data_IF_798970121830
#
_entry.id   IF_798970121830
#
_cell.length_a   1.000
_cell.length_b   1.000
_cell.length_c   1.000
_cell.angle_alpha   90.00
_cell.angle_beta   90.00
_cell.angle_gamma   90.00
#
_symmetry.space_group_name_H-M   'P 1'
#
loop_
_entity.id
_entity.type
_entity.pdbx_description
1 polymer ?
#
# COMPACT_ATOMS: atom_id res chain seq x y z
N UNK A 1 0.71 16.79 -14.46
CA UNK A 1 1.09 16.04 -14.52
C UNK A 1 1.16 15.21 -15.75
N UNK A 2 2.08 14.00 -15.45
CA UNK A 2 2.42 13.36 -16.75
C UNK A 2 1.29 12.26 -16.97
N UNK A 3 0.68 11.61 -17.43
CA UNK A 3 -0.13 10.87 -18.36
C UNK A 3 0.45 9.93 -17.60
N UNK A 4 1.29 8.71 -17.42
CA UNK A 4 1.64 7.51 -17.67
C UNK A 4 1.43 6.53 -17.94
N UNK A 5 1.23 5.91 -19.31
CA UNK A 5 0.23 4.76 -19.83
C UNK A 5 0.42 3.68 -19.19
N UNK A 6 -1.09 2.95 -18.78
CA UNK A 6 -0.95 2.68 -17.76
C UNK A 6 -0.35 1.23 -18.97
N UNK A 7 0.72 0.14 -18.61
CA UNK A 7 0.99 -1.00 -19.27
C UNK A 7 0.70 -2.14 -18.09
N UNK A 8 1.42 -3.39 -18.89
CA UNK A 8 0.81 -4.63 -18.29
C UNK A 8 2.55 -5.12 -17.91
N UNK A 9 2.64 -6.16 -16.99
CA UNK A 9 3.70 -6.53 -16.10
C UNK A 9 5.02 -6.50 -17.96
N UNK A 10 4.56 -6.99 -18.94
CA UNK A 10 5.13 -6.84 -20.58
C UNK A 10 5.39 -5.77 -20.93
N UNK A 11 4.98 -4.60 -20.35
CA UNK A 11 5.26 -3.49 -21.14
C UNK A 11 3.85 -3.40 -22.15
N UNK A 12 3.16 -3.86 -22.47
CA UNK A 12 2.10 -3.78 -23.18
C UNK A 12 1.06 -2.95 -22.70
N UNK A 13 0.61 -2.01 -23.60
CA UNK A 13 -0.15 -1.01 -23.02
C UNK A 13 -1.75 -1.99 -22.86
N UNK A 14 -2.04 -1.37 -21.61
CA UNK A 14 -3.22 -1.62 -21.49
C UNK A 14 -4.67 -1.36 -21.91
N UNK A 15 -4.66 -0.31 -22.26
CA UNK A 15 -5.71 0.61 -23.57
C UNK A 15 -4.93 1.93 -23.55
N UNK A 16 -5.80 2.09 -24.93
CA UNK A 16 -5.20 3.46 -25.33
C UNK A 16 -5.47 4.49 -24.78
N UNK A 17 -4.42 5.61 -25.12
CA UNK A 17 -4.55 7.01 -23.96
C UNK A 17 -6.00 7.89 -23.71
N UNK A 18 -6.77 7.86 -25.03
CA UNK A 18 -8.19 7.88 -25.24
C UNK A 18 -9.01 7.18 -24.23
N UNK A 19 -8.62 5.87 -23.97
CA UNK A 19 -9.65 5.38 -23.13
C UNK A 19 -9.16 5.74 -21.61
N UNK A 20 -7.96 5.52 -21.24
CA UNK A 20 -7.25 6.16 -20.27
C UNK A 20 -7.75 7.12 -19.85
N UNK A 21 -7.90 8.17 -20.72
CA UNK A 21 -8.06 9.58 -20.48
C UNK A 21 -9.61 9.69 -20.44
N UNK A 22 -10.54 8.98 -20.75
CA UNK A 22 -12.33 9.09 -20.66
C UNK A 22 -12.64 8.34 -19.16
N UNK A 23 -11.68 7.40 -18.87
CA UNK A 23 -11.61 6.62 -17.76
C UNK A 23 -11.19 7.27 -16.26
N UNK A 24 -9.86 8.54 -16.79
CA UNK A 24 -9.98 9.00 -15.75
C UNK A 24 -10.79 10.45 -15.33
N UNK A 25 -11.83 11.04 -16.50
CA UNK A 25 -12.27 11.87 -15.95
C UNK A 25 -13.80 11.39 -15.44
N UNK A 26 -14.06 10.30 -15.94
CA UNK A 26 -15.47 9.55 -15.02
C UNK A 26 -15.00 9.43 -13.40
N UNK A 27 -14.13 9.08 -12.93
CA UNK A 27 -13.56 8.79 -11.76
C UNK A 27 -13.95 10.21 -11.24
N UNK A 28 -12.98 11.28 -11.93
CA UNK A 28 -13.17 12.26 -11.20
C UNK A 28 -14.40 13.20 -11.43
N UNK A 29 -15.22 12.69 -12.27
CA UNK A 29 -16.50 12.84 -11.86
C UNK A 29 -17.34 12.35 -10.66
N UNK A 30 -17.23 11.22 -10.49
CA UNK A 30 -17.76 10.03 -9.43
C UNK A 30 -17.61 10.94 -8.28
N UNK A 31 -15.96 11.31 -8.05
CA UNK A 31 -15.71 11.63 -6.75
C UNK A 31 -15.55 12.87 -6.16
N UNK A 32 -16.12 13.98 -7.15
CA UNK A 32 -16.29 15.30 -6.74
C UNK A 32 -17.28 15.86 -6.85
N UNK A 33 -18.88 14.63 -7.59
CA UNK A 33 -20.18 15.30 -7.43
C UNK A 33 -20.51 14.25 -6.12
N UNK A 34 -19.90 13.77 -5.71
CA UNK A 34 -20.31 13.43 -4.20
C UNK A 34 -21.07 14.39 -3.02
N UNK A 35 -22.32 14.10 -2.77
CA UNK A 35 -22.36 14.83 -1.64
C UNK A 35 -21.68 15.29 -0.89
N UNK A 36 -21.42 16.30 0.26
CA UNK A 36 -20.49 16.20 1.22
C UNK A 36 -20.87 15.40 2.32
N UNK A 37 -19.99 14.51 2.72
CA UNK A 37 -20.21 13.67 3.80
C UNK A 37 -20.60 14.07 4.89
N UNK A 38 -21.76 14.00 5.39
CA UNK A 38 -22.41 14.29 6.49
C UNK A 38 -21.83 14.89 7.79
N UNK A 39 -20.13 13.92 7.65
CA UNK A 39 -19.49 14.27 9.12
C UNK A 39 -18.18 13.76 8.26
N UNK A 40 -17.26 14.79 8.07
CA UNK A 40 -15.76 14.54 7.66
C UNK A 40 -15.55 13.74 9.14
N UNK A 41 -14.84 12.71 8.79
CA UNK A 41 -14.37 11.70 9.88
C UNK A 41 -12.51 13.13 10.93
N UNK A 42 -13.83 13.15 12.25
CA UNK A 42 -12.99 13.88 12.82
C UNK A 42 -11.96 13.20 13.26
N UNK A 43 -10.19 13.65 12.97
CA UNK A 43 -9.20 12.87 13.15
C UNK A 43 -8.84 13.72 15.03
N UNK A 44 -9.46 14.82 15.48
CA UNK A 44 -9.07 15.47 16.77
C UNK A 44 -10.44 14.87 17.40
N UNK A 45 -11.48 13.86 17.17
CA UNK A 45 -12.00 12.94 18.26
C UNK A 45 -11.56 11.83 18.63
N UNK A 46 -10.57 11.24 17.88
CA UNK A 46 -9.99 10.06 18.24
C UNK A 46 -8.73 10.32 18.84
N UNK A 47 -8.59 11.43 19.32
CA UNK A 47 -7.45 11.39 20.44
C UNK A 47 -8.22 12.13 21.80
N UNK A 48 -9.28 12.31 21.80
CA UNK A 48 -9.71 12.21 23.04
C UNK A 48 -10.27 11.07 23.36
N UNK A 49 -11.11 10.12 22.29
CA UNK A 49 -11.65 8.74 22.41
C UNK A 49 -10.71 7.86 22.91
N UNK A 50 -9.60 8.45 22.14
CA UNK A 50 -8.30 7.01 22.50
C UNK A 50 -7.42 7.32 23.32
N UNK A 51 -7.45 7.12 24.44
CA UNK A 51 -7.10 8.12 25.64
C UNK A 51 -5.28 7.48 25.58
N UNK A 52 -4.72 7.98 25.65
CA UNK A 52 -3.14 7.70 25.38
C UNK A 52 -2.93 6.89 24.38
N UNK A 53 -2.84 7.66 23.00
CA UNK A 53 -2.38 6.74 21.97
C UNK A 53 -0.96 5.64 22.71
N UNK A 54 -1.30 4.71 22.94
CA UNK A 54 -0.68 3.14 23.06
C UNK A 54 0.79 3.68 21.83
N UNK A 55 1.98 4.46 22.51
CA UNK A 55 2.72 4.50 21.75
C UNK A 55 3.20 3.01 20.99
N UNK A 56 3.28 2.91 20.09
CA UNK A 56 3.23 1.19 19.64
C UNK A 56 4.95 1.35 19.41
N UNK A 57 5.39 0.31 20.29
CA UNK A 57 6.54 0.04 20.47
C UNK A 57 7.34 -0.87 19.50
N UNK A 58 7.48 0.32 18.51
CA UNK A 58 8.76 0.32 16.70
C UNK A 58 9.61 0.66 17.57
N UNK A 59 10.46 -0.54 17.03
CA UNK A 59 11.99 -0.48 17.16
C UNK A 59 12.10 0.66 16.19
N UNK A 60 12.81 2.03 16.53
CA UNK A 60 13.24 2.69 16.13
C UNK A 60 14.59 2.82 15.88
N UNK A 61 15.25 1.42 16.38
CA UNK A 61 16.82 1.41 16.20
C UNK A 61 17.72 1.34 15.07
N UNK A 62 18.96 1.34 14.43
CA UNK A 62 19.70 1.17 13.73
C UNK A 62 19.50 -0.81 13.60
N UNK A 63 19.13 -1.05 12.39
CA UNK A 63 19.20 -2.48 12.08
C UNK A 63 21.02 -2.89 12.27
N UNK A 64 21.12 -4.16 13.15
CA UNK A 64 22.00 -4.59 13.58
C UNK A 64 22.49 -5.90 12.13
N UNK A 65 23.49 -5.94 12.06
CA UNK A 65 24.06 -7.52 11.09
C UNK A 65 23.86 -8.37 11.97
N UNK A 66 23.41 -8.61 12.77
CA UNK A 66 23.17 -9.79 13.67
C UNK A 66 21.49 -10.30 13.34
N UNK A 67 21.20 -8.75 13.23
CA UNK A 67 19.49 -8.24 13.15
C UNK A 67 18.86 -9.67 11.45
N UNK A 68 19.23 -8.57 10.97
CA UNK A 68 20.43 -8.82 9.02
C UNK A 68 20.37 -10.59 8.85
N UNK A 69 21.29 -10.86 9.54
CA UNK A 69 21.67 -12.25 9.53
C UNK A 69 20.40 -13.59 9.60
N UNK A 70 20.21 -13.40 11.31
CA UNK A 70 19.02 -13.92 11.54
C UNK A 70 17.73 -14.08 10.43
N UNK A 71 17.36 -12.95 10.12
CA UNK A 71 16.19 -12.81 9.05
C UNK A 71 17.01 -13.50 7.39
N UNK A 72 17.86 -13.31 7.39
CA UNK A 72 18.43 -14.25 5.83
C UNK A 72 18.36 -15.47 6.44
N UNK A 73 18.63 -16.39 7.34
CA UNK A 73 18.72 -17.30 8.20
C UNK A 73 17.48 -18.15 7.47
N UNK A 74 15.88 -17.39 8.85
CA UNK A 74 14.70 -17.78 9.04
C UNK A 74 14.10 -17.10 6.96
N UNK A 75 14.83 -16.97 6.13
CA UNK A 75 13.94 -16.42 5.07
C UNK A 75 14.86 -17.76 4.06
N UNK A 76 15.50 -18.00 4.47
CA UNK A 76 16.23 -19.05 3.55
C UNK A 76 15.75 -20.79 3.77
N UNK A 77 15.35 -20.62 5.05
CA UNK A 77 14.84 -22.12 5.91
C UNK A 77 13.56 -21.89 5.19
N UNK A 78 12.72 -21.04 5.53
CA UNK A 78 11.28 -21.12 4.46
C UNK A 78 11.31 -21.31 3.25
N UNK A 79 12.34 -20.60 2.37
CA UNK A 79 12.18 -21.12 0.88
C UNK A 79 12.85 -23.01 1.11
N UNK A 80 13.49 -23.11 1.54
CA UNK A 80 13.84 -24.45 1.57
C UNK A 80 12.81 -25.49 1.90
N UNK A 81 12.51 -25.11 3.13
CA UNK A 81 11.29 -26.33 3.42
C UNK A 81 9.77 -25.92 2.34
N UNK A 82 9.49 -24.67 1.78
CA UNK A 82 8.32 -24.39 1.12
C UNK A 82 8.79 -25.35 -0.35
N UNK A 83 9.94 -25.36 -0.93
CA UNK A 83 10.49 -26.41 -1.92
C UNK A 83 10.17 -27.75 -1.24
N UNK A 84 10.47 -27.88 -0.46
CA UNK A 84 10.86 -29.86 0.01
C UNK A 84 8.84 -30.20 0.12
N UNK A 85 8.17 -28.91 0.23
CA UNK A 85 6.78 -29.69 0.08
C UNK A 85 6.32 -29.55 -0.92
N UNK A 86 6.98 -28.81 -2.04
CA UNK A 86 5.93 -28.83 -3.71
C UNK A 86 7.01 -30.52 -4.06
N UNK A 87 7.73 -31.26 -3.59
CA UNK A 87 7.97 -32.99 -4.40
C UNK A 87 7.12 -33.43 -3.27
#
# INVERSE_FOLDING_TARGET
MSNIPIKDKTGKLLMSDEEQNNRWVEQFRNILNQPDLPQTYNFYDEREAIGTVDEFDVNTGDISVEETEAVLETRMLLVLTKYQQNY
#
